data_IF_642882992366
#
_entry.id   IF_642882992366
#
_cell.length_a   1.000
_cell.length_b   1.000
_cell.length_c   1.000
_cell.angle_alpha   90.00
_cell.angle_beta   90.00
_cell.angle_gamma   90.00
#
_symmetry.space_group_name_H-M   'P 1'
#
loop_
_entity.id
_entity.type
_entity.pdbx_description
1 polymer ?
#
# COMPACT_ATOMS: atom_id res chain seq x y z
N UNK A 1 -2.61 28.51 12.44
CA UNK A 1 -2.75 27.77 13.68
C UNK A 1 -2.84 26.18 13.90
N UNK A 2 -1.46 25.97 14.35
CA UNK A 2 -0.59 24.57 13.73
C UNK A 2 -1.18 23.52 14.84
N UNK A 3 -1.67 22.47 14.96
CA UNK A 3 -2.28 21.16 15.11
C UNK A 3 -1.75 19.90 14.60
N UNK A 4 -1.68 19.06 15.00
CA UNK A 4 -0.60 17.58 15.31
C UNK A 4 -0.62 16.76 14.42
N UNK A 5 -0.14 16.16 13.54
CA UNK A 5 0.65 15.08 13.12
C UNK A 5 -0.17 13.31 13.00
N UNK A 6 -0.75 13.22 11.73
CA UNK A 6 0.38 12.06 11.22
C UNK A 6 -0.60 11.58 9.56
N UNK A 7 0.30 12.03 8.41
CA UNK A 7 0.02 10.64 6.96
C UNK A 7 -0.83 10.35 6.32
N UNK A 8 -0.65 10.93 4.93
CA UNK A 8 -1.76 11.27 3.79
C UNK A 8 -2.84 10.37 3.67
N UNK A 9 -3.86 10.34 4.09
CA UNK A 9 -5.35 10.41 3.72
C UNK A 9 -6.69 10.93 4.93
N UNK A 10 -6.07 9.84 5.90
CA UNK A 10 -7.24 10.48 7.46
C UNK A 10 -5.80 11.82 7.62
N UNK A 11 -4.92 12.39 7.95
CA UNK A 11 -4.10 13.57 8.00
C UNK A 11 -2.90 13.69 6.79
N UNK A 12 -3.24 15.36 6.62
CA UNK A 12 -1.92 15.58 4.94
C UNK A 12 -0.54 15.78 5.83
N UNK A 13 0.26 15.86 5.00
CA UNK A 13 1.41 15.93 5.27
C UNK A 13 1.73 17.25 5.28
N UNK A 14 2.77 17.66 6.07
CA UNK A 14 3.20 19.21 6.38
C UNK A 14 4.43 19.60 5.23
N UNK A 15 3.65 20.40 4.25
CA UNK A 15 3.89 21.01 3.55
C UNK A 15 5.04 22.52 3.48
N UNK A 16 5.80 23.21 2.76
CA UNK A 16 6.24 24.04 3.02
C UNK A 16 7.25 24.15 4.19
N UNK A 17 7.84 23.23 4.35
CA UNK A 17 9.16 23.11 5.65
C UNK A 17 10.31 22.70 4.69
N UNK A 18 11.33 22.92 5.54
CA UNK A 18 13.09 21.90 5.22
C UNK A 18 13.20 21.21 5.32
N UNK A 19 13.60 19.69 4.70
CA UNK A 19 13.95 18.48 4.54
C UNK A 19 14.47 18.53 6.39
N UNK A 20 14.06 17.25 6.92
CA UNK A 20 14.57 17.09 8.28
C UNK A 20 15.95 16.52 8.34
N UNK A 21 16.63 16.22 9.32
CA UNK A 21 18.00 15.70 9.41
C UNK A 21 17.73 14.08 9.07
N UNK A 22 16.73 13.42 9.60
CA UNK A 22 16.25 12.10 9.47
C UNK A 22 16.17 11.88 8.14
N UNK A 23 15.23 12.65 7.02
CA UNK A 23 14.60 12.35 5.86
C UNK A 23 16.25 12.60 5.28
N UNK A 24 17.25 13.68 5.53
CA UNK A 24 18.53 13.71 4.64
C UNK A 24 19.14 12.34 4.64
N UNK A 25 19.06 11.29 6.09
CA UNK A 25 20.03 10.52 6.44
C UNK A 25 19.41 9.21 5.96
N UNK A 26 18.04 8.88 5.70
CA UNK A 26 17.27 7.85 5.11
C UNK A 26 17.13 8.02 3.60
N UNK A 27 17.68 8.58 3.00
CA UNK A 27 17.28 9.00 1.51
C UNK A 27 18.03 8.36 0.79
N UNK A 28 17.17 7.63 -0.12
CA UNK A 28 16.87 6.69 -1.24
C UNK A 28 17.55 7.47 -2.19
N UNK A 29 18.65 7.00 -2.92
CA UNK A 29 19.02 7.76 -4.14
C UNK A 29 19.21 6.75 -5.34
N UNK A 30 18.49 7.41 -6.89
CA UNK A 30 18.59 7.07 -8.11
C UNK A 30 20.13 6.80 -8.74
N UNK A 31 19.94 6.16 -9.14
CA UNK A 31 21.56 5.89 -10.29
C UNK A 31 22.46 5.17 -9.07
N UNK A 32 22.47 4.83 -7.95
CA UNK A 32 23.34 4.60 -7.09
C UNK A 32 22.70 3.30 -6.32
N UNK A 33 23.10 1.83 -6.39
CA UNK A 33 23.03 0.97 -5.96
C UNK A 33 22.95 1.10 -4.50
N UNK A 34 21.71 0.36 -3.65
CA UNK A 34 22.04 0.70 -2.30
C UNK A 34 22.58 -0.90 -1.99
N UNK A 35 23.25 -0.58 -0.90
CA UNK A 35 23.88 -2.08 -0.43
C UNK A 35 23.05 -3.05 0.43
N UNK A 36 22.13 -3.63 0.02
CA UNK A 36 21.45 -4.81 0.77
C UNK A 36 21.72 -5.90 1.80
N UNK A 37 21.70 -6.32 2.68
CA UNK A 37 22.23 -7.47 3.44
C UNK A 37 21.16 -8.47 3.06
N UNK A 38 21.65 -10.22 2.75
CA UNK A 38 20.75 -11.10 3.08
C UNK A 38 20.77 -11.76 1.24
N UNK A 39 20.11 -12.57 1.09
CA UNK A 39 20.47 -14.15 -0.08
C UNK A 39 19.43 -12.71 -1.54
N UNK A 40 18.13 -12.01 -0.52
CA UNK A 40 17.64 -11.19 -1.90
C UNK A 40 18.22 -9.93 -1.99
N UNK A 41 18.24 -9.74 -3.56
CA UNK A 41 18.31 -8.35 -3.67
C UNK A 41 17.37 -7.26 -4.08
N UNK A 42 16.01 -8.05 -4.27
CA UNK A 42 14.91 -6.96 -4.49
C UNK A 42 13.71 -7.90 -3.72
N UNK A 43 12.70 -7.29 -3.37
CA UNK A 43 11.41 -7.51 -3.05
C UNK A 43 10.23 -6.43 -3.52
N UNK A 44 9.42 -7.34 -3.80
CA UNK A 44 8.01 -6.40 -4.68
C UNK A 44 7.11 -6.13 -3.43
N UNK A 45 6.98 -6.77 -2.44
CA UNK A 45 6.21 -6.66 -1.21
C UNK A 45 4.40 -6.43 -1.83
N UNK A 46 3.75 -7.54 -2.85
CA UNK A 46 2.39 -7.55 -2.86
C UNK A 46 2.05 -6.44 -3.53
N UNK A 47 3.04 -4.89 -3.78
CA UNK A 47 2.38 -3.99 -4.14
C UNK A 47 1.89 -3.36 -5.73
N UNK A 48 2.78 -4.63 -6.60
CA UNK A 48 2.88 -3.77 -7.87
C UNK A 48 0.86 -4.61 -8.30
N UNK A 49 0.61 -3.60 -9.23
CA UNK A 49 -0.45 -3.08 -9.81
C UNK A 49 -0.54 -4.30 -11.45
N UNK A 50 0.26 -3.71 -11.86
CA UNK A 50 1.17 -4.00 -13.28
C UNK A 50 2.20 -3.49 -13.58
N UNK A 51 3.43 -4.73 -14.20
CA UNK A 51 4.43 -4.48 -14.43
C UNK A 51 4.81 -4.90 -15.78
N UNK A 52 5.25 -3.75 -16.39
CA UNK A 52 5.77 -4.13 -17.95
C UNK A 52 6.65 -3.62 -18.59
N UNK A 53 7.31 -3.70 -19.62
CA UNK A 53 8.40 -3.11 -20.48
C UNK A 53 8.63 -1.10 -20.68
N UNK A 54 7.21 -0.85 -20.48
CA UNK A 54 7.07 0.65 -20.20
C UNK A 54 6.78 1.24 -19.11
N UNK A 55 5.93 0.70 -18.02
CA UNK A 55 5.30 1.32 -16.72
C UNK A 55 5.42 -0.14 -16.03
N UNK A 56 5.54 0.25 -14.63
CA UNK A 56 4.95 -0.16 -13.04
C UNK A 56 4.28 0.46 -12.80
N UNK A 57 2.92 0.05 -12.34
CA UNK A 57 1.96 0.74 -11.64
C UNK A 57 2.63 -0.21 -9.95
N UNK A 58 2.06 0.87 -8.76
CA UNK A 58 2.12 0.27 -7.76
C UNK A 58 1.07 0.62 -6.73
N UNK A 59 0.28 -0.08 -6.01
CA UNK A 59 -0.35 0.41 -4.87
C UNK A 59 0.09 1.86 -4.13
N UNK A 60 -0.73 2.44 -3.36
CA UNK A 60 -0.27 3.48 -1.98
C UNK A 60 -0.25 2.48 -0.78
N UNK A 61 0.56 2.93 0.18
CA UNK A 61 0.00 2.43 1.69
C UNK A 61 -0.96 2.09 2.46
N UNK A 62 -2.16 3.24 1.76
CA UNK A 62 -3.61 3.15 2.60
C UNK A 62 -4.43 1.96 2.09
N UNK A 63 -3.92 1.59 0.86
CA UNK A 63 -4.56 0.23 0.22
C UNK A 63 -4.64 -0.98 0.82
N UNK A 64 -3.58 -1.22 1.85
CA UNK A 64 -3.36 -2.79 2.65
C UNK A 64 -4.36 -2.57 3.54
N UNK A 65 -4.61 -1.27 3.90
CA UNK A 65 -5.01 -0.73 5.53
C UNK A 65 -6.68 -0.50 5.11
N UNK A 66 -7.17 -0.60 3.72
CA UNK A 66 -8.29 -0.25 3.14
C UNK A 66 -9.61 -1.45 4.18
N UNK A 67 -10.37 -0.21 4.95
CA UNK A 67 -11.46 -1.22 5.43
C UNK A 67 -11.13 -0.73 7.13
N UNK A 68 -9.72 -0.85 7.41
CA UNK A 68 -9.34 -1.67 8.84
C UNK A 68 -9.93 0.00 10.07
N UNK A 69 -9.67 1.25 9.59
CA UNK A 69 -10.56 2.06 10.27
C UNK A 69 -11.62 2.30 10.09
N UNK A 70 -12.41 1.58 9.08
CA UNK A 70 -13.91 1.32 9.34
C UNK A 70 -14.61 0.29 9.82
N UNK A 71 -13.99 -0.60 10.27
CA UNK A 71 -14.11 -1.90 10.65
C UNK A 71 -14.34 -1.68 12.23
N UNK A 72 -13.35 -1.00 12.97
CA UNK A 72 -13.62 -0.40 14.48
C UNK A 72 -14.90 0.72 14.83
N UNK A 73 -14.70 1.85 13.18
CA UNK A 73 -15.92 2.73 13.42
C UNK A 73 -17.15 2.06 13.70
N UNK A 74 -17.82 0.97 12.54
CA UNK A 74 -18.72 0.32 12.23
C UNK A 74 -18.42 -0.30 13.56
N UNK A 75 -18.12 -1.20 14.27
CA UNK A 75 -18.39 -2.01 16.04
C UNK A 75 -18.67 -0.79 16.52
N UNK A 76 -18.06 0.46 16.38
CA UNK A 76 -18.55 1.60 17.45
C UNK A 76 -19.77 1.89 17.61
N UNK A 77 -20.89 2.07 16.07
CA UNK A 77 -21.77 2.70 15.68
C UNK A 77 -22.71 1.68 16.04
N UNK A 78 -22.46 0.07 15.60
CA UNK A 78 -23.27 -1.16 16.17
C UNK A 78 -23.30 -0.73 18.31
N UNK A 79 -22.39 -0.89 18.59
CA UNK A 79 -22.09 -0.72 20.02
C UNK A 79 -23.49 -0.29 20.26
N UNK A 80 -23.20 1.52 20.33
CA UNK A 80 -23.84 2.89 20.72
C UNK A 80 -24.95 2.44 19.93
N UNK A 81 -25.64 1.84 19.02
CA UNK A 81 -26.66 1.61 18.50
C UNK A 81 -27.59 0.47 19.52
N UNK A 82 -26.84 -0.64 19.73
CA UNK A 82 -27.66 -1.82 20.38
C UNK A 82 -27.29 -1.39 21.62
N UNK A 83 -26.74 -0.07 22.41
CA UNK A 83 -26.71 0.49 23.93
C UNK A 83 -28.28 1.31 23.78
N UNK A 84 -28.19 2.04 22.66
CA UNK A 84 -29.43 2.82 22.27
C UNK A 84 -30.68 2.24 22.61
N UNK A 85 -31.05 1.17 21.97
CA UNK A 85 -31.72 -0.19 22.19
C UNK A 85 -32.31 -0.74 23.09
N UNK A 86 -31.05 -0.86 24.16
CA UNK A 86 -31.32 -1.45 25.48
C UNK A 86 -32.13 -0.93 26.22
N UNK A 87 -31.38 0.67 26.35
CA UNK A 87 -31.94 1.88 27.61
C UNK A 87 -33.25 1.93 26.70
N UNK A 88 -33.72 2.45 25.39
CA UNK A 88 -35.05 2.43 24.38
C UNK A 88 -36.12 1.38 25.50
N UNK A 89 -35.80 -0.09 25.36
CA UNK A 89 -36.67 -0.43 25.78
C UNK A 89 -37.12 -0.67 27.38
N UNK A 90 -36.00 -0.47 28.60
CA UNK A 90 -35.87 -0.06 30.07
C UNK A 90 -36.68 1.22 29.89
N UNK A 91 -36.74 2.23 29.19
CA UNK A 91 -37.48 3.67 29.73
C UNK A 91 -39.11 3.19 28.77
N UNK A 92 -38.84 2.76 28.18
CA UNK A 92 -40.35 2.47 27.36
C UNK A 92 -41.50 1.24 28.02
N UNK A 93 -40.97 0.17 28.51
CA UNK A 93 -41.89 -1.10 28.89
C UNK A 93 -41.74 -1.17 30.51
N UNK A 94 -40.18 -0.52 31.22
CA UNK A 94 -40.08 -1.07 32.52
C UNK A 94 -40.61 0.68 33.58
N UNK A 95 -41.18 1.78 32.96
CA UNK A 95 -41.29 2.65 33.70
C UNK A 95 -40.13 3.95 33.84
N UNK A 96 -38.75 3.30 32.88
CA UNK A 96 -38.01 3.92 33.30
C UNK A 96 -37.85 5.14 33.41
N UNK A 97 -36.79 6.68 33.59
CA UNK A 97 -36.41 7.61 33.40
C UNK A 97 -36.13 8.19 32.26
N UNK A 98 -37.13 8.51 31.51
CA UNK A 98 -37.24 8.99 30.01
C UNK A 98 -36.36 10.36 29.94
N UNK A 99 -36.67 11.39 30.59
CA UNK A 99 -35.10 12.40 30.17
C UNK A 99 -33.92 12.06 30.45
N UNK A 100 -34.02 10.78 31.47
CA UNK A 100 -31.97 10.42 31.02
C UNK A 100 -32.04 9.83 30.33
N UNK A 101 -33.39 8.75 29.26
CA UNK A 101 -33.04 8.01 28.19
C UNK A 101 -32.78 9.47 26.74
N UNK A 102 -33.44 10.51 27.16
CA UNK A 102 -33.38 11.68 25.94
C UNK A 102 -32.30 11.86 25.82
N UNK A 103 -31.20 11.49 27.30
CA UNK A 103 -29.92 12.50 27.41
C UNK A 103 -28.76 11.27 26.94
N UNK A 104 -29.15 10.25 26.58
CA UNK A 104 -28.55 9.27 26.54
C UNK A 104 -28.07 9.16 25.12
N UNK A 105 -29.33 9.03 24.16
CA UNK A 105 -29.55 9.46 23.18
C UNK A 105 -29.41 10.31 22.50
N UNK A 106 -28.90 11.35 23.11
CA UNK A 106 -27.90 12.86 22.62
C UNK A 106 -26.61 12.41 22.40
N UNK A 107 -26.49 11.55 23.51
CA UNK A 107 -24.76 11.35 23.77
C UNK A 107 -24.20 10.53 22.75
N UNK A 108 -25.15 9.31 22.43
CA UNK A 108 -24.73 8.24 21.81
C UNK A 108 -25.34 8.87 20.53
N UNK A 109 -26.26 9.43 20.10
CA UNK A 109 -26.42 10.00 18.75
C UNK A 109 -25.16 10.92 18.33
N UNK A 110 -24.70 11.80 19.29
CA UNK A 110 -23.50 12.60 19.07
C UNK A 110 -22.32 11.49 18.67
N UNK A 111 -22.33 10.61 19.24
CA UNK A 111 -21.09 9.51 19.21
C UNK A 111 -21.07 9.04 17.40
N UNK A 112 -22.53 8.38 17.38
CA UNK A 112 -22.57 7.77 15.82
C UNK A 112 -22.08 8.90 15.04
N UNK A 113 -22.69 10.06 14.86
CA UNK A 113 -22.45 11.14 13.81
C UNK A 113 -20.97 11.16 14.00
N UNK A 114 -20.55 11.28 14.78
CA UNK A 114 -18.26 11.60 15.04
C UNK A 114 -18.10 10.32 14.23
N UNK A 115 -18.33 8.78 14.67
CA UNK A 115 -17.71 7.49 13.94
C UNK A 115 -18.17 7.80 12.11
N UNK A 116 -19.29 7.95 12.03
CA UNK A 116 -19.37 8.10 10.62
C UNK A 116 -18.93 8.91 9.71
N UNK A 117 -18.15 10.05 10.52
CA UNK A 117 -17.58 10.84 9.49
C UNK A 117 -16.15 10.13 9.58
N UNK A 118 -15.93 9.69 9.97
CA UNK A 118 -14.53 8.42 9.59
C UNK A 118 -14.58 7.42 8.78
N UNK A 119 -16.52 7.03 8.80
CA UNK A 119 -16.73 5.86 8.43
C UNK A 119 -16.93 6.36 6.62
N UNK A 120 -17.39 7.78 6.67
CA UNK A 120 -17.62 8.28 5.18
C UNK A 120 -16.09 8.96 4.83
N UNK A 121 -14.95 9.00 5.53
CA UNK A 121 -13.54 9.40 4.66
C UNK A 121 -12.51 7.67 4.31
N UNK A 122 -12.80 7.01 4.71
CA UNK A 122 -12.26 5.41 4.10
C UNK A 122 -13.53 5.31 3.29
N UNK A 123 -14.86 5.22 3.37
CA UNK A 123 -15.63 4.97 2.23
C UNK A 123 -15.88 6.08 1.47
N UNK A 124 -16.38 6.34 0.21
CA UNK A 124 -16.65 6.87 -0.73
C UNK A 124 -15.48 7.77 -1.71
N UNK A 125 -14.74 7.10 -1.60
CA UNK A 125 -12.87 7.82 -1.54
C UNK A 125 -12.34 6.72 -2.53
N UNK A 126 -11.35 7.08 -3.40
CA UNK A 126 -10.70 6.03 -4.37
C UNK A 126 -10.12 4.30 -3.44
N UNK A 127 -10.41 3.75 -3.95
CA UNK A 127 -9.74 1.91 -4.14
C UNK A 127 -8.34 2.12 -3.36
N UNK A 128 -7.92 2.74 -4.18
CA UNK A 128 -6.20 3.12 -4.08
C UNK A 128 -5.40 4.44 -4.84
N UNK A 129 -4.49 4.58 -4.40
CA UNK A 129 -3.71 6.31 -4.79
C UNK A 129 -2.39 5.74 -5.63
N UNK A 130 -2.33 5.19 -6.73
CA UNK A 130 -1.21 4.73 -7.32
C UNK A 130 -0.05 5.47 -7.57
N UNK A 131 0.77 4.91 -7.83
CA UNK A 131 2.24 5.54 -8.39
C UNK A 131 2.56 4.77 -9.44
N UNK A 132 2.54 5.69 -10.96
CA UNK A 132 2.99 4.94 -11.95
C UNK A 132 4.71 5.38 -12.45
N UNK A 133 5.29 4.70 -12.82
CA UNK A 133 6.85 4.82 -12.98
C UNK A 133 7.16 4.86 -14.00
N UNK A 134 7.39 5.41 -15.62
CA UNK A 134 7.41 5.18 -16.38
C UNK A 134 9.13 5.23 -16.58
N UNK A 135 9.42 4.08 -17.24
CA UNK A 135 10.40 3.78 -17.26
C UNK A 135 11.55 4.35 -18.95
N UNK A 136 10.99 4.28 -19.79
CA UNK A 136 10.92 4.40 -21.73
C UNK A 136 11.15 5.91 -21.35
N UNK A 137 10.60 6.88 -20.58
CA UNK A 137 10.01 8.55 -20.74
C UNK A 137 10.84 8.85 -19.32
N UNK A 138 11.70 8.20 -17.96
CA UNK A 138 12.13 8.25 -16.99
C UNK A 138 11.33 9.47 -16.37
N UNK A 139 9.93 9.20 -16.02
CA UNK A 139 8.69 9.87 -15.66
C UNK A 139 8.20 9.25 -14.19
N UNK A 140 7.32 9.93 -13.54
CA UNK A 140 6.90 9.74 -12.39
C UNK A 140 5.57 10.07 -12.23
N UNK A 141 4.73 9.45 -12.48
CA UNK A 141 3.29 9.65 -12.40
C UNK A 141 2.62 9.25 -11.30
N UNK A 142 1.85 10.71 -10.33
CA UNK A 142 1.89 10.65 -8.83
C UNK A 142 0.03 10.92 -8.96
N UNK A 143 -0.69 9.95 -8.32
CA UNK A 143 -1.92 9.76 -8.24
C UNK A 143 -2.70 10.76 -6.70
N UNK A 144 -2.86 11.49 -6.84
CA UNK A 144 -3.24 12.56 -5.03
C UNK A 144 -4.39 12.18 -4.49
N UNK A 145 -4.15 12.40 -3.45
CA UNK A 145 -5.12 12.29 -2.40
C UNK A 145 -6.83 12.96 -3.06
N UNK A 146 -5.81 14.16 -3.41
CA UNK A 146 -7.25 15.39 -4.05
C UNK A 146 -8.06 15.03 -5.45
N UNK A 147 -7.05 13.32 -5.81
CA UNK A 147 -7.83 13.43 -7.22
C UNK A 147 -7.02 14.36 -8.18
N UNK A 148 -6.39 15.02 -8.53
CA UNK A 148 -5.18 15.10 -9.15
C UNK A 148 -3.90 14.17 -9.61
N UNK A 149 -3.41 14.49 -10.30
CA UNK A 149 -2.06 13.62 -10.97
C UNK A 149 -1.19 14.36 -11.49
N UNK A 150 -0.37 14.39 -11.09
CA UNK A 150 1.27 15.10 -10.87
C UNK A 150 1.95 14.33 -11.46
N UNK A 151 2.75 14.84 -12.87
CA UNK A 151 3.91 13.96 -13.40
C UNK A 151 4.92 14.55 -13.02
N UNK A 152 6.47 13.95 -12.85
CA UNK A 152 7.79 14.63 -12.12
C UNK A 152 8.46 13.81 -13.04
N UNK A 153 9.86 14.27 -13.32
CA UNK A 153 11.07 13.10 -13.86
C UNK A 153 11.33 12.50 -12.83
N UNK A 154 11.89 11.22 -12.80
CA UNK A 154 12.14 10.68 -12.02
C UNK A 154 13.65 10.64 -11.16
N UNK A 155 14.48 11.62 -11.65
CA UNK A 155 15.52 11.94 -11.16
C UNK A 155 15.47 13.13 -9.98
N UNK A 156 14.45 14.20 -10.29
CA UNK A 156 14.03 15.40 -9.82
C UNK A 156 12.71 14.65 -8.43
N UNK A 157 12.28 13.73 -8.10
CA UNK A 157 11.52 13.38 -6.98
C UNK A 157 13.04 13.11 -5.60
N UNK A 158 13.34 13.36 -4.45
CA UNK A 158 13.73 13.82 -3.49
C UNK A 158 12.82 12.22 -2.76
N UNK A 159 13.55 10.94 -2.69
CA UNK A 159 13.01 9.55 -1.98
C UNK A 159 13.60 9.38 -0.51
N UNK A 160 12.82 9.05 0.52
CA UNK A 160 13.49 8.86 1.75
C UNK A 160 12.14 7.92 2.24
N UNK A 161 12.80 7.90 3.33
CA UNK A 161 11.69 7.10 4.39
C UNK A 161 10.99 8.15 5.62
N UNK A 162 9.76 8.25 5.30
CA UNK A 162 8.92 8.77 6.68
C UNK A 162 8.57 7.77 7.97
N UNK A 163 9.19 7.81 8.59
CA UNK A 163 8.38 7.07 9.92
C UNK A 163 7.33 7.04 10.46
N UNK A 164 6.70 6.00 10.76
CA UNK A 164 5.33 5.83 11.16
C UNK A 164 5.38 5.72 12.92
N UNK A 165 4.38 5.00 13.19
CA UNK A 165 4.72 4.68 14.93
C UNK A 165 5.48 3.59 15.36
N UNK A 166 5.39 2.45 14.20
CA UNK A 166 6.15 1.83 14.72
C UNK A 166 7.30 1.03 13.55
N UNK A 167 7.04 1.65 12.39
CA UNK A 167 7.20 1.37 11.19
C UNK A 167 7.77 2.63 10.30
N UNK A 168 8.29 1.76 9.31
CA UNK A 168 8.55 3.42 7.88
C UNK A 168 7.49 2.86 6.51
N UNK A 169 7.84 3.75 6.06
CA UNK A 169 7.21 3.99 4.34
C UNK A 169 7.92 4.74 3.68
N UNK A 170 8.56 4.44 2.66
CA UNK A 170 8.57 5.41 1.54
C UNK A 170 8.04 6.51 1.17
N UNK A 171 8.70 7.69 0.94
CA UNK A 171 7.82 8.48 0.39
C UNK A 171 8.87 9.67 -0.73
N UNK A 172 8.29 10.30 -1.65
CA UNK A 172 8.68 11.24 -2.42
C UNK A 172 8.61 12.37 -2.48
N UNK A 173 9.33 13.20 -2.02
CA UNK A 173 9.43 14.79 -1.89
C UNK A 173 9.82 15.53 -3.19
N UNK A 174 8.62 16.32 -3.19
CA UNK A 174 8.85 17.39 -4.64
C UNK A 174 9.62 18.84 -4.10
N UNK A 175 10.46 18.85 -4.09
CA UNK A 175 11.21 20.20 -3.96
C UNK A 175 11.24 21.40 -4.52
N UNK A 176 11.07 22.36 -3.73
CA UNK A 176 11.38 23.54 -4.51
C UNK A 176 13.01 23.73 -4.98
N UNK A 177 12.95 24.90 -5.60
CA UNK A 177 13.92 25.26 -6.36
C UNK A 177 15.32 25.49 -5.56
N UNK A 178 15.10 25.40 -4.48
CA UNK A 178 16.35 25.86 -2.98
C UNK A 178 17.18 23.90 -2.76
N UNK A 179 16.12 23.26 -3.15
CA UNK A 179 16.35 21.57 -3.11
C UNK A 179 16.55 21.61 -1.99
N UNK A 180 15.65 22.05 -1.03
CA UNK A 180 15.51 22.00 0.72
C UNK A 180 14.02 22.32 1.24
N UNK A 181 12.84 22.82 0.66
CA UNK A 181 11.79 23.15 0.73
C UNK A 181 11.25 22.02 0.44
N UNK A 182 9.85 21.25 0.97
CA UNK A 182 9.18 20.11 0.44
C UNK A 182 7.76 20.99 0.06
N UNK A 183 7.97 21.11 -1.32
CA UNK A 183 6.59 21.43 -1.62
C UNK A 183 5.52 20.31 -1.67
N UNK A 184 5.98 19.00 -2.14
CA UNK A 184 4.47 17.83 -2.22
C UNK A 184 5.32 16.97 -1.77
N UNK A 185 4.16 16.35 -1.39
CA UNK A 185 4.76 14.67 -0.77
C UNK A 185 3.80 13.47 -1.16
N UNK A 186 4.29 12.44 -1.22
CA UNK A 186 3.62 11.13 -1.72
C UNK A 186 4.19 10.07 -1.34
N UNK A 187 3.50 8.93 -1.11
CA UNK A 187 3.70 7.76 -0.42
C UNK A 187 3.16 6.87 -1.01
N UNK A 188 3.78 5.52 -1.51
CA UNK A 188 3.64 4.61 -2.15
C UNK A 188 4.14 2.99 -1.69
N UNK A 189 3.45 2.09 -1.80
CA UNK A 189 3.84 1.08 -1.90
C UNK A 189 3.84 0.37 -0.38
N UNK A 190 4.61 -0.54 0.48
CA UNK A 190 4.96 -1.20 1.52
C UNK A 190 5.09 -0.01 2.55
N UNK A 191 4.68 -0.71 4.05
CA UNK A 191 4.94 -0.08 4.90
C UNK A 191 5.51 -1.09 5.99
N UNK A 192 6.76 -1.00 6.75
CA UNK A 192 7.54 -1.86 7.29
C UNK A 192 9.23 -1.58 7.69
N UNK A 193 9.99 -2.29 7.84
CA UNK A 193 10.99 -2.25 8.49
C UNK A 193 12.46 -1.38 7.63
N UNK A 194 13.10 -0.96 8.21
CA UNK A 194 14.31 -0.06 6.88
C UNK A 194 14.94 -1.22 5.89
N UNK A 195 15.31 -2.67 6.26
CA UNK A 195 16.00 -3.71 5.65
C UNK A 195 14.73 -3.83 4.57
N UNK A 196 13.43 -4.45 5.09
CA UNK A 196 12.42 -4.81 3.65
C UNK A 196 12.12 -3.33 2.66
N UNK A 197 11.93 -2.15 3.13
CA UNK A 197 11.96 -0.50 2.24
C UNK A 197 13.32 -0.70 1.43
N UNK A 198 15.00 -1.17 1.73
CA UNK A 198 15.66 -1.58 0.89
C UNK A 198 15.89 -2.12 -0.01
N UNK A 199 15.16 -3.06 0.13
CA UNK A 199 15.09 -4.08 -0.93
C UNK A 199 13.83 -3.64 -1.86
N UNK A 200 12.84 -3.21 -1.32
CA UNK A 200 11.36 -2.72 -1.90
C UNK A 200 12.01 -1.24 -3.01
N UNK A 201 12.73 -0.46 -2.22
CA UNK A 201 13.69 0.51 -2.86
C UNK A 201 14.39 -0.02 -4.49
N UNK A 202 15.16 -0.80 -4.10
CA UNK A 202 16.23 -1.90 -5.21
C UNK A 202 14.98 -2.18 -6.22
N UNK A 203 13.99 -2.70 -5.78
CA UNK A 203 12.65 -3.31 -7.14
C UNK A 203 12.67 -2.20 -8.04
N UNK A 204 11.74 -1.04 -7.23
CA UNK A 204 11.64 0.01 -7.70
C UNK A 204 13.02 0.69 -8.38
N UNK A 205 14.08 0.72 -8.47
CA UNK A 205 15.23 1.42 -9.22
C UNK A 205 15.37 0.28 -9.73
N UNK A 206 15.71 -0.88 -9.81
CA UNK A 206 16.06 -1.92 -10.73
C UNK A 206 14.84 -1.45 -11.90
N UNK A 207 13.83 -1.85 -11.73
CA UNK A 207 12.61 -1.33 -13.04
C UNK A 207 13.20 -0.19 -13.23
N UNK A 208 13.27 0.74 -12.73
CA UNK A 208 13.23 1.94 -12.97
C UNK A 208 14.65 2.40 -14.24
N UNK A 209 16.04 1.35 -13.67
CA UNK A 209 17.34 1.99 -14.18
C UNK A 209 18.16 0.88 -14.64
N UNK A 210 17.46 -0.68 -14.33
CA UNK A 210 18.78 -1.65 -14.88
C UNK A 210 17.70 -2.44 -15.80
N UNK A 211 18.80 -3.92 -16.56
CA UNK A 211 18.24 -4.30 -17.75
C UNK A 211 18.07 -5.91 -17.18
N UNK A 212 16.98 -5.94 -16.23
CA UNK A 212 16.62 -7.03 -15.09
C UNK A 212 15.04 -7.21 -15.14
N UNK A 213 14.48 -6.43 -15.79
CA UNK A 213 12.81 -6.57 -16.13
C UNK A 213 12.04 -8.21 -16.44
N UNK A 214 12.99 -9.24 -16.72
CA UNK A 214 12.41 -10.24 -17.07
C UNK A 214 12.82 -11.16 -15.09
N UNK A 215 13.65 -10.78 -14.72
CA UNK A 215 14.08 -11.41 -13.61
C UNK A 215 12.92 -10.71 -12.77
N UNK A 216 12.97 -9.72 -12.50
CA UNK A 216 12.35 -8.79 -11.90
C UNK A 216 10.59 -9.26 -11.81
N UNK A 217 10.39 -9.32 -12.94
CA UNK A 217 8.95 -10.17 -13.05
C UNK A 217 8.66 -11.48 -12.64
N UNK A 218 9.85 -12.20 -12.82
CA UNK A 218 9.71 -13.10 -11.67
C UNK A 218 9.71 -13.40 -10.33
N UNK A 219 10.17 -12.05 -10.07
CA UNK A 219 9.93 -11.65 -8.29
C UNK A 219 8.46 -11.90 -7.78
N UNK A 220 7.31 -11.26 -8.78
CA UNK A 220 6.37 -10.62 -8.64
C UNK A 220 5.39 -12.19 -8.51
N UNK A 221 5.14 -12.43 -7.73
CA UNK A 221 4.06 -13.27 -7.01
C UNK A 221 2.45 -13.20 -7.17
N UNK A 222 2.17 -11.64 -6.98
CA UNK A 222 1.06 -11.38 -6.79
C UNK A 222 0.69 -9.94 -7.21
N UNK A 223 -0.24 -9.92 -8.11
CA UNK A 223 -0.46 -8.15 -8.24
C UNK A 223 -2.04 -8.06 -7.83
N UNK A 224 -2.51 -7.10 -7.14
CA UNK A 224 -4.00 -6.90 -6.52
C UNK A 224 -4.74 -6.96 -7.45
N UNK A 225 -5.97 -6.98 -8.00
CA UNK A 225 -6.68 -7.07 -8.97
C UNK A 225 -7.64 -6.04 -8.70
N UNK A 226 -6.86 -4.62 -8.80
CA UNK A 226 -7.21 -3.45 -8.68
C UNK A 226 -7.31 -2.21 -9.20
N UNK A 227 -6.52 -2.91 -11.12
CA UNK A 227 -6.40 -1.87 -11.91
C UNK A 227 -7.99 -1.81 -12.44
N UNK A 228 -8.53 -2.66 -12.99
CA UNK A 228 -9.08 -2.25 -14.13
C UNK A 228 -10.78 -2.55 -13.12
N UNK A 229 -10.88 -3.17 -12.14
CA UNK A 229 -11.87 -3.19 -11.40
C UNK A 229 -11.77 -2.97 -9.88
N UNK A 230 -12.73 -3.34 -9.05
CA UNK A 230 -12.46 -3.11 -7.71
C UNK A 230 -12.48 -4.66 -6.94
N UNK A 231 -11.52 -4.52 -6.05
CA UNK A 231 -11.20 -5.68 -4.96
C UNK A 231 -12.61 -6.17 -4.73
N UNK A 232 -12.83 -7.52 -5.10
CA UNK A 232 -14.00 -8.53 -4.44
C UNK A 232 -13.61 -9.13 -3.00
N UNK A 233 -14.90 -9.36 -2.47
CA UNK A 233 -14.91 -9.63 -1.05
C UNK A 233 -13.27 -10.60 -1.08
N UNK A 234 -13.29 -11.78 -1.85
CA UNK A 234 -12.39 -13.12 -1.44
C UNK A 234 -10.97 -12.14 -1.51
N UNK A 235 -10.66 -11.86 -2.29
CA UNK A 235 -9.20 -11.08 -2.52
C UNK A 235 -9.24 -10.24 -1.09
N UNK A 236 -9.88 -9.67 -0.65
CA UNK A 236 -10.00 -8.90 0.20
C UNK A 236 -9.73 -9.66 1.92
N UNK A 237 -10.57 -10.70 1.77
CA UNK A 237 -10.74 -11.57 2.86
C UNK A 237 -8.94 -12.63 2.62
N UNK A 238 -8.54 -13.58 1.80
CA UNK A 238 -7.87 -13.72 1.25
C UNK A 238 -6.25 -12.55 1.86
N UNK A 239 -6.01 -11.16 1.57
CA UNK A 239 -5.00 -10.53 1.74
C UNK A 239 -5.11 -10.30 3.47
N UNK A 240 -6.43 -10.48 4.53
CA UNK A 240 -6.57 -10.27 5.48
C UNK A 240 -5.99 -11.54 6.09
N UNK A 241 -6.38 -13.07 5.79
CA UNK A 241 -6.18 -14.14 6.24
C UNK A 241 -4.36 -14.24 5.83
N UNK A 242 -3.60 -13.52 5.16
CA UNK A 242 -2.53 -14.07 4.68
C UNK A 242 -1.34 -14.77 6.15
N UNK A 243 -0.88 -15.81 5.77
CA UNK A 243 0.16 -16.33 6.85
C UNK A 243 1.25 -16.81 6.03
N UNK A 244 2.55 -16.13 6.89
CA UNK A 244 3.93 -16.72 6.43
C UNK A 244 4.33 -17.95 6.18
N UNK A 245 3.68 -18.86 7.56
CA UNK A 245 4.63 -19.90 7.97
C UNK A 245 3.29 -20.90 8.61
N UNK A 246 3.41 -22.07 8.58
CA UNK A 246 2.25 -22.89 9.06
C UNK A 246 2.48 -22.75 10.78
N UNK A 247 3.55 -22.34 11.58
CA UNK A 247 3.32 -21.62 12.85
C UNK A 247 2.46 -20.49 13.50
N UNK A 248 2.09 -19.71 12.33
CA UNK A 248 0.90 -18.34 12.38
C UNK A 248 -0.61 -19.05 12.30
N UNK A 249 -0.49 -20.48 12.04
CA UNK A 249 -2.43 -20.67 12.14
C UNK A 249 -2.88 -20.11 13.67
N UNK A 250 -1.99 -20.67 14.39
CA UNK A 250 -2.97 -20.40 15.88
C UNK A 250 -2.71 -18.74 15.89
N UNK A 251 -1.97 -18.14 15.17
CA UNK A 251 -2.70 -16.05 15.55
C UNK A 251 -3.55 -16.24 14.52
N UNK A 252 -3.82 -16.64 13.29
CA UNK A 252 -4.69 -16.58 12.25
C UNK A 252 -5.91 -17.04 12.95
N UNK A 253 -5.98 -18.27 13.80
CA UNK A 253 -7.52 -18.56 14.42
C UNK A 253 -7.68 -17.87 15.15
N UNK A 254 -6.93 -17.12 16.23
CA UNK A 254 -7.72 -16.23 17.43
C UNK A 254 -7.84 -14.94 16.67
N UNK A 255 -7.30 -14.21 15.65
CA UNK A 255 -7.57 -13.49 14.69
C UNK A 255 -8.80 -13.18 13.65
N UNK A 256 -9.55 -14.24 13.60
CA UNK A 256 -10.16 -14.49 12.69
C UNK A 256 -11.81 -13.88 12.65
N UNK A 257 -12.15 -14.01 14.37
CA UNK A 257 -13.35 -13.28 14.22
C UNK A 257 -13.08 -11.65 13.60
N UNK A 258 -11.53 -10.65 13.99
CA UNK A 258 -11.22 -9.55 13.68
C UNK A 258 -11.13 -9.62 12.05
N UNK A 259 -10.43 -10.19 11.38
CA UNK A 259 -10.06 -10.41 10.02
C UNK A 259 -12.12 -10.31 9.53
N UNK A 260 -12.75 -11.11 9.91
CA UNK A 260 -14.12 -11.00 9.88
C UNK A 260 -14.65 -10.10 9.69
N UNK A 261 -14.72 -9.33 10.45
CA UNK A 261 -15.21 -8.06 10.36
C UNK A 261 -14.49 -6.71 9.93
N UNK A 262 -13.38 -7.03 9.48
CA UNK A 262 -12.53 -6.00 8.85
C UNK A 262 -12.69 -6.63 7.24
N UNK A 263 -12.86 -7.67 7.19
CA UNK A 263 -13.43 -8.22 5.59
C UNK A 263 -14.79 -7.95 5.22
N UNK A 264 -15.49 -7.75 5.76
CA UNK A 264 -17.05 -7.04 5.74
C UNK A 264 -16.54 -5.28 5.34
N UNK A 265 -16.09 -4.46 6.07
CA UNK A 265 -15.76 -3.11 6.15
C UNK A 265 -14.98 -2.51 4.92
N UNK A 266 -13.64 -3.81 4.51
CA UNK A 266 -13.18 -3.37 3.62
C UNK A 266 -13.91 -3.42 2.13
N UNK A 267 -14.26 -4.70 1.76
CA UNK A 267 -15.44 -5.22 0.80
C UNK A 267 -16.43 -3.65 0.64
N UNK A 268 -17.22 -3.18 1.78
CA UNK A 268 -17.80 -1.85 1.95
C UNK A 268 -17.43 -1.07 1.64
N UNK A 269 -16.02 -0.83 1.85
CA UNK A 269 -15.21 1.02 1.63
C UNK A 269 -14.59 -0.07 0.16
N UNK A 270 -13.99 -0.92 -0.37
CA UNK A 270 -14.40 -0.74 -1.93
C UNK A 270 -14.69 -0.69 -3.11
N UNK A 271 -16.11 -1.02 -2.79
CA UNK A 271 -17.79 -1.00 -3.37
C UNK A 271 -18.18 0.06 -3.57
N UNK A 272 -17.78 0.79 -2.62
CA UNK A 272 -18.60 2.74 -2.18
C UNK A 272 -17.28 3.32 -2.75
N UNK A 273 -16.25 3.20 -2.54
CA UNK A 273 -15.21 3.62 -3.46
C UNK A 273 -14.82 3.79 -4.78
N UNK A 274 -14.57 4.71 -5.62
CA UNK A 274 -14.20 5.03 -7.11
C UNK A 274 -12.68 4.46 -7.37
N UNK A 275 -12.45 3.87 -8.20
CA UNK A 275 -11.21 3.40 -9.18
C UNK A 275 -10.44 4.39 -9.86
N UNK A 276 -9.36 4.95 -9.15
CA UNK A 276 -8.59 5.85 -10.08
C UNK A 276 -8.49 5.67 -11.38
N UNK A 277 -8.45 7.02 -11.83
CA UNK A 277 -8.09 6.51 -13.40
C UNK A 277 -7.14 7.76 -14.02
N UNK A 278 -6.27 7.09 -15.03
CA UNK A 278 -5.59 7.98 -15.19
C UNK A 278 -5.86 8.82 -16.51
N UNK A 279 -5.10 10.59 -16.49
CA UNK A 279 -5.77 10.75 -18.15
C UNK A 279 -4.70 10.15 -19.01
N UNK A 280 -5.39 10.86 -20.03
CA UNK A 280 -5.29 10.29 -21.30
C UNK A 280 -3.68 10.62 -22.11
N UNK A 281 -2.77 11.52 -21.76
CA UNK A 281 -1.80 11.87 -21.84
C UNK A 281 -0.83 11.33 -20.86
N UNK A 282 -0.93 10.69 -19.62
CA UNK A 282 -0.50 9.47 -19.13
C UNK A 282 -0.48 8.15 -19.86
N UNK A 283 -1.95 7.81 -20.25
CA UNK A 283 -2.01 6.35 -20.52
C UNK A 283 -0.96 6.13 -22.19
N UNK A 284 -1.28 7.61 -23.04
CA UNK A 284 -0.73 7.63 -24.31
C UNK A 284 0.69 7.27 -23.94
N UNK A 285 1.47 8.07 -22.71
CA UNK A 285 3.05 8.04 -22.32
C UNK A 285 3.42 6.35 -22.05
N UNK A 286 2.34 6.11 -21.69
CA UNK A 286 2.61 4.50 -20.43
C UNK A 286 2.06 3.44 -21.77
N UNK A 287 1.85 3.58 -22.94
CA UNK A 287 1.45 2.51 -23.67
C UNK A 287 2.53 1.49 -24.09
N UNK A 288 1.75 -0.04 -24.46
CA UNK A 288 2.28 -1.22 -23.54
C UNK A 288 2.54 -1.97 -25.58
N UNK A 289 3.29 -2.64 -25.73
CA UNK A 289 3.82 -3.31 -27.21
C UNK A 289 2.67 -4.48 -26.75
N UNK A 290 2.05 -4.90 -27.84
CA UNK A 290 1.13 -5.81 -27.70
C UNK A 290 1.78 -7.33 -27.56
N UNK A 291 2.87 -7.23 -27.60
CA UNK A 291 3.54 -8.46 -27.19
C UNK A 291 4.46 -8.33 -26.19
N UNK A 292 4.41 -7.60 -25.12
CA UNK A 292 5.67 -7.59 -24.34
C UNK A 292 5.08 -8.67 -23.34
N UNK A 293 6.63 -9.46 -23.20
CA UNK A 293 7.03 -10.45 -22.49
C UNK A 293 6.90 -10.42 -20.79
N UNK A 294 6.73 -9.18 -20.36
CA UNK A 294 7.29 -8.96 -19.22
C UNK A 294 5.55 -8.21 -18.31
N UNK A 295 4.85 -8.36 -19.36
CA UNK A 295 3.40 -7.81 -19.09
C UNK A 295 2.54 -8.78 -18.29
N UNK A 296 2.76 -8.32 -16.73
CA UNK A 296 2.37 -9.16 -15.75
C UNK A 296 1.06 -8.21 -15.16
N UNK A 297 -0.10 -8.90 -14.03
CA UNK A 297 -0.83 -7.84 -13.57
C UNK A 297 -1.64 -9.15 -12.84
N UNK A 298 -3.05 -8.60 -12.81
CA UNK A 298 -3.97 -9.54 -11.90
C UNK A 298 -4.44 -10.63 -12.70
N UNK A 299 -4.63 -10.76 -13.75
CA UNK A 299 -4.65 -11.85 -14.88
C UNK A 299 -3.94 -12.84 -14.97
N UNK A 300 -2.14 -12.68 -14.38
CA UNK A 300 -1.29 -13.70 -13.83
C UNK A 300 -1.51 -14.30 -12.74
N UNK A 301 -2.50 -13.82 -11.88
CA UNK A 301 -2.46 -14.22 -10.93
C UNK A 301 -2.69 -16.30 -10.76
N UNK A 302 -1.78 -16.74 -9.78
CA UNK A 302 -2.63 -18.02 -9.10
C UNK A 302 -3.80 -18.43 -8.98
N UNK A 303 -4.48 -19.26 -9.60
CA UNK A 303 -5.55 -19.58 -9.54
C UNK A 303 -6.19 -20.13 -7.91
N UNK A 304 -5.42 -21.02 -7.65
CA UNK A 304 -5.20 -21.68 -6.26
C UNK A 304 -4.24 -20.49 -5.09
N UNK A 305 -4.97 -19.01 -4.83
CA UNK A 305 -4.27 -18.18 -4.08
C UNK A 305 -4.17 -18.53 -2.37
N UNK A 306 -5.62 -19.33 -2.06
CA UNK A 306 -5.72 -19.91 -1.38
C UNK A 306 -4.70 -20.92 -0.23
N UNK A 307 -4.35 -21.13 -1.10
CA UNK A 307 -2.81 -22.33 -0.90
C UNK A 307 -1.86 -21.57 0.11
N UNK A 308 -1.29 -20.75 -0.95
CA UNK A 308 -0.23 -19.69 -0.49
C UNK A 308 -0.43 -18.76 0.97
N UNK A 309 -1.81 -18.62 0.83
CA UNK A 309 -2.41 -17.84 1.56
C UNK A 309 -2.42 -17.96 2.91
N UNK A 310 -2.95 -19.42 3.21
CA UNK A 310 -2.62 -20.77 4.27
C UNK A 310 -1.31 -21.11 4.88
N UNK A 311 -0.67 -20.97 3.96
CA UNK A 311 0.86 -21.58 3.94
C UNK A 311 0.35 -23.00 3.85
N UNK A 312 -0.44 -23.41 2.99
CA UNK A 312 -1.24 -24.98 2.96
C UNK A 312 -0.54 -25.51 1.53
N UNK A 313 0.46 -25.02 0.84
CA UNK A 313 1.46 -25.37 -0.32
C UNK A 313 1.32 -27.21 -0.16
N UNK A 314 1.87 -27.37 -1.44
CA UNK A 314 2.79 -29.09 -1.12
C UNK A 314 4.27 -28.16 -0.70
N UNK A 315 4.99 -29.83 -0.34
CA UNK A 315 6.03 -28.85 -0.18
C UNK A 315 7.43 -28.69 -1.34
N UNK A 316 6.96 -29.70 -2.22
CA UNK A 316 6.92 -29.34 -3.68
C UNK A 316 6.81 -28.30 -4.08
N UNK A 317 6.01 -27.63 -4.67
CA UNK A 317 5.42 -26.15 -5.04
C UNK A 317 6.07 -24.90 -4.12
N UNK A 318 6.09 -25.30 -2.77
CA UNK A 318 6.73 -24.36 -2.22
C UNK A 318 8.38 -24.28 -2.28
N UNK A 319 9.05 -25.63 -2.73
CA UNK A 319 10.61 -25.48 -2.90
C UNK A 319 10.89 -24.94 -4.14
N UNK A 320 9.42 -25.53 -5.52
CA UNK A 320 10.20 -24.91 -6.57
C UNK A 320 9.70 -23.56 -6.66
N UNK A 321 8.64 -22.87 -6.21
CA UNK A 321 9.03 -21.17 -5.91
C UNK A 321 10.18 -20.81 -5.47
N UNK A 322 10.36 -21.24 -4.48
CA UNK A 322 11.32 -20.48 -3.57
C UNK A 322 12.53 -20.41 -4.63
N UNK A 323 12.57 -21.42 -4.93
CA UNK A 323 13.95 -22.03 -6.01
C UNK A 323 13.93 -21.23 -7.15
N UNK A 324 12.98 -20.51 -7.66
CA UNK A 324 12.76 -19.68 -8.84
C UNK A 324 13.21 -18.35 -8.11
N UNK A 325 12.52 -17.92 -7.25
CA UNK A 325 12.90 -16.32 -6.57
C UNK A 325 13.82 -16.31 -6.05
N UNK A 326 14.93 -17.80 -5.68
CA UNK A 326 15.98 -17.27 -5.28
C UNK A 326 16.92 -17.49 -6.44
N UNK A 327 16.74 -18.08 -7.96
CA UNK A 327 17.50 -18.24 -9.32
C UNK A 327 17.44 -16.82 -9.82
N UNK A 328 16.09 -16.04 -9.64
CA UNK A 328 15.54 -14.59 -10.03
C UNK A 328 16.30 -13.79 -9.34
N UNK A 329 16.74 -13.44 -8.00
CA UNK A 329 17.33 -12.58 -7.29
C UNK A 329 18.86 -13.00 -7.13
N UNK A 330 19.26 -13.96 -7.86
CA UNK A 330 20.54 -14.60 -8.23
C UNK A 330 21.19 -13.66 -9.25
N UNK A 331 20.12 -14.07 -10.31
CA UNK A 331 20.44 -13.12 -11.66
C UNK A 331 20.57 -12.22 -11.21
N UNK A 332 19.46 -11.41 -10.69
CA UNK A 332 19.01 -9.88 -10.33
C UNK A 332 20.49 -9.12 -9.96
N UNK A 333 20.74 -10.14 -8.79
CA UNK A 333 22.39 -9.56 -8.13
C UNK A 333 23.64 -9.97 -8.54
N UNK A 334 23.80 -10.43 -9.72
CA UNK A 334 24.59 -10.73 -11.03
C UNK A 334 24.82 -10.15 -11.58
N UNK A 335 23.87 -9.58 -12.40
CA UNK A 335 23.86 -8.46 -13.15
C UNK A 335 24.04 -7.07 -12.60
N UNK A 336 23.51 -6.82 -11.39
CA UNK A 336 23.84 -5.74 -10.68
C UNK A 336 25.38 -5.63 -10.08
N UNK A 337 26.21 -6.85 -9.88
CA UNK A 337 27.52 -6.99 -9.33
C UNK A 337 28.46 -6.49 -10.71
N UNK A 338 27.82 -6.94 -11.94
CA UNK A 338 29.21 -6.87 -13.25
C UNK A 338 28.47 -5.79 -13.49
N UNK A 339 27.38 -4.69 -13.49
CA UNK A 339 27.72 -2.87 -13.44
C UNK A 339 28.54 -2.15 -12.89
N UNK A 340 28.07 -2.59 -11.42
CA UNK A 340 28.94 -1.86 -10.01
C UNK A 340 30.09 -2.01 -9.72
N UNK A 341 30.80 -3.36 -9.87
CA UNK A 341 32.07 -3.46 -9.68
C UNK A 341 32.92 -2.87 -10.32
N UNK A 342 33.00 -2.52 -11.71
CA UNK A 342 33.67 -1.72 -12.49
C UNK A 342 33.93 0.05 -12.05
N UNK A 343 33.01 -0.08 -11.32
CA UNK A 343 32.94 1.94 -10.76
C UNK A 343 34.04 1.64 -9.75
N UNK A 344 35.63 2.72 -9.41
CA UNK A 344 36.17 2.38 -8.08
C UNK A 344 34.82 3.88 -7.28
N UNK A 345 34.66 2.79 -6.29
CA UNK A 345 34.04 3.98 -5.30
C UNK A 345 34.98 5.48 -4.97
N UNK A 346 34.79 6.30 -5.83
CA UNK A 346 35.11 7.63 -5.20
C UNK A 346 34.73 8.19 -3.92
N UNK A 347 35.16 8.16 -2.71
CA UNK A 347 34.83 8.50 -1.62
C UNK A 347 33.79 9.76 -1.31
#
# INVERSE_FOLDING_TARGET
>A
MAISHDIGLFFPFKLNRPLTKEEKQSRFVQGKRRKVFGEAAVLDLDTVIRMNSSYLEVVDKFYPTKGYVASFMMAFCLLFTVFILAIAKVAIFNNGNVPAFLFILLICSAGICFFLRFLLKDWFRKTHYPVRFNRKKKLVHIYQVSGGVITVPWGDVFFTTSKQRISYCIVGHLLSDDKETVLNTFSFGYVGQREELSLYWEFIRCYMEEDCLEELAETVLFCPPVEKQKEGYIAGLQRLMQIDSRGDWLLLVLNLPFALVESLARYIAMQTSKIPQWPQDVLDACAVEPNDSINIGAENNPVHRWRTVLANETREAYDTKNQRLKLANQEIKAKLDAKYKTVPELE
#
